data_IF_957659112611
#
_entry.id   IF_957659112611
#
_cell.length_a   1.000
_cell.length_b   1.000
_cell.length_c   1.000
_cell.angle_alpha   90.00
_cell.angle_beta   90.00
_cell.angle_gamma   90.00
#
_symmetry.space_group_name_H-M   'P 1'
#
loop_
_entity.id
_entity.type
_entity.pdbx_description
1 polymer ?
#
# COMPACT_ATOMS: atom_id res chain seq x y z
N UNK A 1 -0.85 -16.38 -13.54
CA UNK A 1 -2.18 -15.78 -13.04
C UNK A 1 -1.27 -14.32 -12.61
N UNK A 2 -1.40 -13.38 -13.07
CA UNK A 2 -1.32 -11.90 -12.52
C UNK A 2 -2.30 -11.43 -11.31
N UNK A 3 -1.44 -11.10 -10.52
CA UNK A 3 -2.06 -10.51 -9.34
C UNK A 3 -1.37 -8.85 -9.26
N UNK A 4 -2.25 -8.11 -9.30
CA UNK A 4 -1.84 -6.44 -9.51
C UNK A 4 -2.55 -5.78 -7.80
N UNK A 5 -1.51 -5.24 -6.98
CA UNK A 5 -1.87 -4.47 -6.14
C UNK A 5 -2.44 -3.11 -6.33
N UNK A 6 -2.93 -1.87 -6.26
CA UNK A 6 -3.11 -0.72 -6.38
C UNK A 6 -3.67 -0.06 -5.42
N UNK A 7 -2.99 1.39 -4.85
CA UNK A 7 -2.85 1.84 -3.85
C UNK A 7 -2.90 3.61 -4.60
N UNK A 8 -3.49 4.59 -3.83
CA UNK A 8 -3.30 5.98 -3.84
C UNK A 8 -2.68 6.41 -2.72
N UNK A 9 -1.58 7.33 -3.20
CA UNK A 9 -0.70 8.00 -2.11
C UNK A 9 -1.31 9.28 -1.56
N UNK A 10 -1.45 9.51 -0.48
CA UNK A 10 -1.90 10.60 0.36
C UNK A 10 -0.41 11.11 0.78
N UNK A 11 0.00 10.49 1.96
CA UNK A 11 1.07 10.53 3.26
C UNK A 11 0.90 11.78 3.35
N UNK A 12 -0.42 12.28 4.24
CA UNK A 12 -0.52 13.81 4.20
C UNK A 12 -1.79 13.35 5.36
N UNK A 13 -2.06 15.27 5.88
CA UNK A 13 -3.71 15.15 6.38
C UNK A 13 -4.63 15.30 5.30
N UNK A 14 -5.33 14.29 5.80
CA UNK A 14 -6.93 14.33 5.12
C UNK A 14 -7.51 15.51 4.81
N UNK A 15 -7.65 16.17 5.47
CA UNK A 15 -8.11 17.88 5.55
C UNK A 15 -7.36 18.78 4.34
N UNK A 16 -6.17 18.59 4.26
CA UNK A 16 -5.32 19.21 3.15
C UNK A 16 -5.46 18.97 2.16
N UNK A 17 -5.58 17.64 2.14
CA UNK A 17 -5.55 16.87 0.52
C UNK A 17 -6.66 17.19 -0.31
N UNK A 18 -7.78 17.31 0.50
CA UNK A 18 -9.29 17.51 0.30
C UNK A 18 -9.18 18.83 -0.27
N UNK A 19 -8.85 19.79 0.48
CA UNK A 19 -8.53 21.14 -0.22
C UNK A 19 -7.95 21.45 -1.45
N UNK A 20 -6.61 20.81 -1.52
CA UNK A 20 -5.96 20.43 -2.96
C UNK A 20 -5.22 19.48 -3.07
N UNK A 21 -5.75 18.57 -3.80
CA UNK A 21 -5.26 17.23 -3.75
C UNK A 21 -4.01 17.01 -4.65
N UNK A 22 -4.11 17.90 -6.01
CA UNK A 22 -3.16 17.91 -6.80
C UNK A 22 -2.29 18.61 -6.07
N UNK A 23 -1.90 19.89 -5.58
CA UNK A 23 -1.17 20.13 -4.84
C UNK A 23 -0.12 19.22 -4.17
N UNK A 24 -1.37 18.80 -2.53
CA UNK A 24 -1.24 17.71 -1.86
C UNK A 24 0.40 16.94 -2.18
N UNK A 25 -0.20 15.86 -3.66
CA UNK A 25 0.19 15.23 -4.07
C UNK A 25 1.69 15.29 -4.56
N UNK A 26 1.62 16.26 -5.12
CA UNK A 26 3.11 17.08 -5.50
C UNK A 26 4.76 16.68 -4.43
N UNK A 27 4.23 16.95 -3.04
CA UNK A 27 5.16 16.40 -2.37
C UNK A 27 5.38 14.96 -1.89
N UNK A 28 5.37 13.94 -2.53
CA UNK A 28 5.49 12.62 -2.46
C UNK A 28 6.17 12.09 -3.46
N UNK A 29 7.41 12.15 -3.19
CA UNK A 29 8.11 11.26 -3.67
C UNK A 29 8.48 9.97 -3.74
N UNK A 30 8.43 8.90 -5.07
CA UNK A 30 8.13 7.73 -4.90
C UNK A 30 9.79 7.86 -5.25
N UNK A 31 9.88 5.91 -4.81
CA UNK A 31 11.41 5.07 -5.21
C UNK A 31 10.49 3.88 -5.43
N UNK A 32 11.22 3.01 -6.66
CA UNK A 32 11.01 1.44 -7.32
C UNK A 32 12.24 0.82 -6.35
N UNK A 33 12.21 -0.06 -5.51
CA UNK A 33 13.21 -0.56 -4.85
C UNK A 33 13.86 -1.46 -5.85
N UNK A 34 15.16 -1.83 -6.28
CA UNK A 34 15.70 -3.20 -7.24
C UNK A 34 14.67 -3.93 -7.36
N UNK A 35 14.88 -4.43 -8.30
CA UNK A 35 13.79 -5.64 -9.18
C UNK A 35 12.22 -5.22 -9.02
N UNK A 36 12.21 -4.18 -8.59
CA UNK A 36 10.59 -3.91 -8.88
C UNK A 36 10.20 -4.63 -7.64
N UNK A 37 10.10 -4.88 -6.17
CA UNK A 37 10.11 -5.60 -5.13
C UNK A 37 8.99 -4.96 -4.53
N UNK A 38 9.51 -3.84 -4.28
CA UNK A 38 8.44 -2.56 -3.32
C UNK A 38 8.54 -0.99 -3.74
N UNK A 39 7.94 -0.85 -3.38
CA UNK A 39 7.48 1.09 -3.63
C UNK A 39 7.90 1.64 -2.35
N UNK A 40 8.89 2.37 -2.33
CA UNK A 40 8.92 3.36 -1.33
C UNK A 40 8.11 4.63 -2.00
N UNK A 41 7.73 5.45 -1.02
CA UNK A 41 7.21 6.52 -0.75
C UNK A 41 7.55 7.67 0.29
N UNK A 42 8.11 9.03 0.14
CA UNK A 42 8.16 9.82 1.01
C UNK A 42 7.67 11.18 0.83
N UNK A 43 6.82 11.43 1.93
CA UNK A 43 6.89 12.81 2.04
C UNK A 43 7.74 14.18 2.62
N UNK A 44 7.87 15.56 1.24
CA UNK A 44 8.57 16.11 1.53
C UNK A 44 8.06 17.22 2.84
N UNK A 45 8.43 17.60 3.71
CA UNK A 45 8.21 18.15 4.75
C UNK A 45 8.32 19.63 3.73
N UNK A 46 6.54 20.41 4.04
CA UNK A 46 6.61 21.96 3.62
C UNK A 46 7.23 22.75 4.46
N UNK A 47 6.70 22.54 6.17
CA UNK A 47 7.14 22.92 7.34
C UNK A 47 7.96 22.52 8.07
N UNK A 48 9.12 22.77 8.42
CA UNK A 48 9.98 22.49 9.63
C UNK A 48 9.40 21.68 11.12
N UNK A 49 8.35 21.38 10.98
CA UNK A 49 7.43 21.19 12.17
C UNK A 49 6.50 20.05 11.58
N UNK A 50 6.52 19.53 10.15
CA UNK A 50 5.55 18.65 9.40
C UNK A 50 6.34 17.30 9.80
N UNK A 51 5.61 16.05 10.22
CA UNK A 51 5.88 15.26 10.51
C UNK A 51 6.69 14.23 9.32
N UNK A 52 8.33 13.95 9.68
CA UNK A 52 8.91 12.94 9.05
C UNK A 52 7.80 12.03 8.87
N UNK A 53 7.68 11.59 7.25
CA UNK A 53 6.58 10.26 6.64
C UNK A 53 7.15 9.78 5.88
N UNK A 54 7.25 8.47 5.75
CA UNK A 54 7.79 7.87 4.88
C UNK A 54 6.79 6.38 4.51
N UNK A 55 6.42 5.39 3.87
CA UNK A 55 5.75 4.51 3.23
C UNK A 55 6.78 3.75 2.25
N UNK A 56 6.36 2.17 3.01
CA UNK A 56 6.38 1.42 1.76
C UNK A 56 5.49 0.42 1.62
N UNK A 57 5.36 0.05 0.42
CA UNK A 57 4.38 -0.72 -0.02
C UNK A 57 5.33 -1.86 -0.81
N UNK A 58 5.61 -3.21 -0.36
CA UNK A 58 5.99 -4.17 -0.81
C UNK A 58 5.49 -6.04 -0.95
N UNK A 59 5.49 -6.70 -1.43
CA UNK A 59 4.55 -7.84 -1.38
C UNK A 59 5.71 -9.33 -0.91
N UNK A 60 5.27 -10.07 -0.54
CA UNK A 60 5.83 -11.48 0.34
C UNK A 60 5.71 -12.44 -1.19
N UNK A 61 5.99 -12.87 -2.11
CA UNK A 61 6.25 -14.31 -2.62
C UNK A 61 7.01 -15.12 -2.15
N UNK A 62 6.04 -16.84 -1.81
CA UNK A 62 6.83 -18.03 -1.58
C UNK A 62 7.76 -18.43 -2.52
N UNK A 63 7.10 -18.15 -3.97
CA UNK A 63 7.25 -18.76 -5.17
C UNK A 63 8.80 -17.99 -5.19
N UNK A 64 9.49 -17.36 -5.08
CA UNK A 64 11.20 -16.81 -5.01
C UNK A 64 11.09 -15.44 -5.92
N UNK A 65 12.78 -15.28 -6.18
CA UNK A 65 12.05 -14.11 -6.66
C UNK A 65 11.69 -13.67 -8.17
N UNK A 66 10.34 -13.14 -8.55
CA UNK A 66 9.88 -12.96 -9.47
C UNK A 66 10.71 -12.04 -10.47
N UNK A 67 11.16 -12.46 -11.72
CA UNK A 67 11.82 -12.45 -12.42
C UNK A 67 10.79 -11.07 -13.06
N UNK A 68 9.81 -11.27 -13.36
CA UNK A 68 8.26 -10.90 -13.83
C UNK A 68 8.12 -9.67 -12.62
N UNK A 69 8.46 -9.46 -11.69
CA UNK A 69 8.27 -8.16 -10.47
C UNK A 69 8.05 -7.08 -11.54
N UNK A 70 6.99 -6.26 -11.91
CA UNK A 70 6.75 -5.12 -12.73
C UNK A 70 5.91 -3.86 -10.92
N UNK A 71 6.41 -2.71 -11.11
CA UNK A 71 5.96 -1.16 -10.68
C UNK A 71 5.47 -0.37 -11.12
N UNK A 72 4.28 0.74 -11.04
CA UNK A 72 4.22 1.40 -11.41
C UNK A 72 3.36 2.35 -10.02
N UNK A 73 4.03 3.92 -10.50
CA UNK A 73 3.84 5.14 -9.36
C UNK A 73 3.06 6.35 -10.24
N UNK A 74 2.92 6.18 -11.19
CA UNK A 74 1.82 7.08 -11.99
C UNK A 74 0.69 6.93 -12.45
N UNK A 75 -0.25 7.56 -11.81
CA UNK A 75 -1.77 7.01 -11.93
C UNK A 75 -2.30 7.38 -13.30
N UNK A 76 -2.15 8.06 -13.87
CA UNK A 76 -2.13 8.42 -14.79
C UNK A 76 -1.25 7.21 -16.03
N UNK A 77 0.04 6.60 -16.07
CA UNK A 77 0.45 5.42 -16.65
C UNK A 77 -0.01 4.30 -16.53
N UNK A 78 -0.40 4.20 -14.85
CA UNK A 78 -1.50 3.08 -14.64
C UNK A 78 -3.40 2.69 -15.24
N UNK A 79 -3.81 3.74 -15.25
CA UNK A 79 -4.90 4.33 -15.42
C UNK A 79 -5.44 3.97 -16.84
N UNK A 80 -4.84 5.16 -17.29
CA UNK A 80 -4.85 5.56 -18.38
C UNK A 80 -5.99 6.76 -19.08
N UNK A 81 -5.58 7.65 -19.71
CA UNK A 81 -6.58 8.96 -20.05
C UNK A 81 -7.93 7.99 -20.55
N UNK A 82 -8.70 8.57 -19.74
CA UNK A 82 -10.27 8.34 -20.00
C UNK A 82 -11.09 7.17 -19.17
N UNK A 83 -9.90 6.47 -19.02
CA UNK A 83 -10.52 5.12 -18.02
C UNK A 83 -10.28 5.74 -16.35
N UNK A 84 -11.00 4.38 -15.64
CA UNK A 84 -11.27 4.10 -14.64
C UNK A 84 -9.82 3.15 -14.07
N UNK A 85 -10.63 2.37 -12.51
CA UNK A 85 -9.84 1.60 -11.80
C UNK A 85 -10.22 0.15 -12.39
N UNK A 86 -11.50 0.21 -12.99
CA UNK A 86 -11.87 -1.02 -13.50
C UNK A 86 -11.81 -1.46 -14.97
N UNK A 87 -11.20 -0.44 -15.76
CA UNK A 87 -10.91 -0.82 -17.15
C UNK A 87 -9.15 -0.33 -17.41
N UNK A 88 -8.41 -0.35 -16.70
CA UNK A 88 -7.31 0.48 -16.44
C UNK A 88 -6.33 0.12 -17.59
N UNK A 89 -5.40 0.93 -18.49
CA UNK A 89 -4.97 0.28 -19.58
C UNK A 89 -3.62 -0.57 -18.95
N UNK A 90 -3.05 -0.76 -17.65
CA UNK A 90 -2.61 -1.71 -17.64
C UNK A 90 -2.94 -2.99 -17.43
N UNK A 91 -3.68 -3.38 -17.66
CA UNK A 91 -4.65 -4.82 -17.93
C UNK A 91 -5.08 -4.84 -19.23
N UNK A 92 -4.62 -3.89 -20.28
CA UNK A 92 -4.42 -4.05 -21.76
C UNK A 92 -3.47 -5.14 -21.74
N UNK A 93 -3.59 -6.33 -23.11
CA UNK A 93 -2.95 -7.65 -23.35
C UNK A 93 -1.27 -6.75 -23.53
N UNK A 94 -0.81 -7.60 -22.85
CA UNK A 94 0.69 -7.44 -23.24
C UNK A 94 1.53 -5.87 -23.00
N UNK A 95 0.68 -4.91 -22.15
CA UNK A 95 1.09 -3.65 -21.07
C UNK A 95 1.84 -4.19 -19.89
N UNK A 96 3.49 -3.56 -20.08
CA UNK A 96 3.93 -3.52 -18.79
C UNK A 96 4.15 -2.78 -18.03
N UNK A 97 4.04 -2.69 -16.85
CA UNK A 97 3.71 -1.12 -15.66
C UNK A 97 5.68 -0.49 -16.11
N UNK A 98 5.50 0.53 -16.12
CA UNK A 98 6.58 1.42 -16.21
C UNK A 98 8.13 1.58 -15.84
N UNK A 99 7.51 1.06 -14.61
CA UNK A 99 8.33 1.22 -13.17
C UNK A 99 9.41 2.83 -12.94
N UNK A 100 7.69 3.85 -13.54
CA UNK A 100 8.89 5.01 -13.18
C UNK A 100 8.58 5.42 -11.81
N UNK A 101 9.67 6.49 -11.54
CA UNK A 101 9.43 6.87 -9.84
C UNK A 101 9.72 8.27 -10.29
N UNK A 102 10.22 8.90 -8.71
CA UNK A 102 10.67 10.15 -8.33
C UNK A 102 8.78 11.28 -7.85
N UNK A 103 8.94 12.27 -8.53
CA UNK A 103 7.91 12.94 -8.45
C UNK A 103 7.17 12.96 -9.55
N UNK A 104 5.78 12.20 -9.33
CA UNK A 104 4.69 12.03 -10.30
C UNK A 104 3.62 13.01 -10.12
N UNK A 105 2.77 13.42 -11.16
CA UNK A 105 1.49 14.35 -10.82
C UNK A 105 0.71 14.01 -9.66
N UNK A 106 0.56 12.60 -9.99
CA UNK A 106 -0.95 11.38 -9.15
C UNK A 106 -0.05 10.25 -8.71
N UNK A 107 0.39 10.84 -7.69
CA UNK A 107 1.66 9.51 -7.16
C UNK A 107 0.76 7.89 -6.62
N UNK A 108 0.60 7.11 -7.06
CA UNK A 108 0.32 5.29 -6.88
C UNK A 108 1.71 4.56 -5.84
N UNK A 109 0.98 3.41 -5.69
CA UNK A 109 1.93 2.50 -5.51
C UNK A 109 0.91 1.20 -5.84
N UNK A 110 1.67 0.68 -7.44
CA UNK A 110 0.63 -0.49 -7.80
C UNK A 110 1.94 -1.94 -7.98
N UNK A 111 1.98 -2.73 -7.48
CA UNK A 111 2.49 -3.79 -7.74
C UNK A 111 2.40 -5.14 -8.37
N UNK A 112 2.73 -5.58 -9.55
CA UNK A 112 2.28 -6.72 -10.28
C UNK A 112 3.08 -8.04 -10.10
N UNK A 113 2.75 -8.80 -9.81
CA UNK A 113 3.66 -10.11 -9.46
C UNK A 113 2.81 -11.23 -10.72
N UNK A 114 3.34 -11.79 -11.41
CA UNK A 114 3.13 -13.32 -12.16
C UNK A 114 3.61 -14.77 -11.12
N UNK A 115 2.75 -15.17 -11.06
CA UNK A 115 2.20 -16.20 -10.27
C UNK A 115 1.99 -17.50 -11.03
N UNK A 116 2.73 -18.65 -10.73
CA UNK A 116 2.10 -20.65 -11.41
C UNK A 116 1.28 -20.69 -10.34
N UNK A 117 0.21 -21.28 -10.34
CA UNK A 117 -0.56 -22.05 -9.22
C UNK A 117 -0.74 -23.50 -10.37
N UNK A 118 0.44 -24.45 -8.84
CA UNK A 118 0.85 -25.94 -10.08
C UNK A 118 -0.74 -26.31 -9.68
N UNK A 119 -1.30 -27.85 -10.65
CA UNK A 119 -2.43 -28.09 -10.05
C UNK A 119 -2.93 -29.12 -9.19
N UNK A 120 -3.81 -28.63 -8.22
CA UNK A 120 -4.26 -28.92 -6.90
C UNK A 120 -3.32 -28.46 -5.86
N UNK A 121 -2.62 -27.15 -6.15
CA UNK A 121 -1.96 -26.58 -5.24
C UNK A 121 -2.50 -25.21 -4.98
N UNK A 122 -2.15 -24.47 -3.57
CA UNK A 122 -2.45 -22.76 -3.39
C UNK A 122 -0.86 -22.42 -3.46
N UNK A 123 -1.24 -21.03 -3.85
CA UNK A 123 -0.30 -20.20 -3.52
C UNK A 123 -0.83 -18.61 -2.76
N UNK A 124 0.10 -18.41 -1.77
CA UNK A 124 -0.19 -16.97 -0.84
C UNK A 124 0.70 -16.12 -1.09
N UNK A 125 -0.23 -15.24 -1.75
CA UNK A 125 0.55 -13.94 -1.85
C UNK A 125 0.24 -12.72 -1.08
N UNK A 126 1.56 -12.10 0.31
CA UNK A 126 1.24 -11.36 0.71
C UNK A 126 1.66 -9.79 0.76
N UNK A 127 0.50 -8.49 0.61
CA UNK A 127 0.86 -7.25 0.42
C UNK A 127 1.14 -6.43 1.64
N UNK A 128 2.05 -6.13 1.67
CA UNK A 128 2.38 -4.79 2.94
C UNK A 128 2.31 -3.30 2.58
N UNK A 129 1.51 -2.90 3.63
CA UNK A 129 1.77 -1.45 3.16
C UNK A 129 2.69 -0.77 5.03
N UNK A 130 3.43 -0.72 4.87
CA UNK A 130 3.77 0.09 6.17
C UNK A 130 4.49 1.35 6.32
N UNK A 131 4.34 2.46 7.42
CA UNK A 131 4.25 3.68 7.37
C UNK A 131 5.67 3.87 8.48
N UNK A 132 6.82 4.95 8.71
CA UNK A 132 7.19 4.73 9.03
C UNK A 132 7.89 6.29 9.43
N UNK A 133 9.08 6.64 10.28
CA UNK A 133 9.38 8.40 10.64
C UNK A 133 10.41 8.35 9.11
N UNK A 134 11.45 7.29 8.87
CA UNK A 134 12.50 7.02 8.00
C UNK A 134 12.67 6.10 7.08
N UNK A 135 13.93 5.73 6.40
CA UNK A 135 13.84 4.75 5.47
C UNK A 135 14.20 3.65 6.18
N UNK A 136 15.20 3.69 7.10
CA UNK A 136 16.13 3.00 8.70
C UNK A 136 14.73 1.95 9.04
N UNK A 137 13.69 2.31 9.24
CA UNK A 137 12.61 1.52 9.92
C UNK A 137 11.65 1.45 9.13
N UNK A 138 11.66 1.60 8.04
CA UNK A 138 11.15 0.62 6.76
C UNK A 138 11.83 -0.64 6.29
N UNK A 139 13.29 -0.32 6.04
CA UNK A 139 13.64 -1.95 5.99
C UNK A 139 13.75 -2.15 6.55
N UNK A 140 13.87 -2.37 8.04
CA UNK A 140 13.51 -2.99 9.10
C UNK A 140 12.23 -3.50 9.16
N UNK A 141 11.13 -2.82 8.79
CA UNK A 141 10.01 -3.49 8.64
C UNK A 141 9.96 -4.51 7.64
N UNK A 142 10.58 -4.42 6.49
CA UNK A 142 10.09 -5.02 5.39
C UNK A 142 11.60 -6.41 5.76
N UNK A 143 12.44 -6.40 6.56
CA UNK A 143 13.66 -7.48 6.98
C UNK A 143 12.29 -8.34 7.82
N UNK A 144 11.63 -7.85 8.89
CA UNK A 144 10.85 -8.54 9.77
C UNK A 144 9.55 -8.97 9.13
N UNK A 145 8.83 -8.77 8.03
CA UNK A 145 7.52 -8.84 7.69
C UNK A 145 7.83 -9.96 6.15
N UNK A 146 8.93 -9.36 5.46
CA UNK A 146 9.52 -10.39 3.99
C UNK A 146 9.43 -11.99 4.43
N UNK A 147 8.53 -12.41 4.86
CA UNK A 147 8.96 -14.07 5.42
C UNK A 147 7.35 -14.52 5.12
N UNK A 148 6.87 -15.54 4.79
CA UNK A 148 5.53 -16.42 4.67
C UNK A 148 4.62 -16.49 5.72
N UNK A 149 5.26 -16.68 6.65
CA UNK A 149 4.89 -16.65 7.78
C UNK A 149 4.35 -15.74 8.45
N UNK A 150 4.99 -14.68 8.57
CA UNK A 150 4.63 -13.20 9.23
C UNK A 150 3.56 -12.72 9.06
N UNK A 151 2.77 -13.06 8.21
CA UNK A 151 1.06 -12.42 8.11
C UNK A 151 0.25 -13.16 9.02
N UNK A 152 0.63 -14.75 9.60
CA UNK A 152 0.09 -15.23 10.54
C UNK A 152 0.31 -14.28 12.00
N UNK A 153 1.50 -14.64 12.03
CA UNK A 153 1.72 -13.56 13.37
C UNK A 153 1.29 -12.39 13.46
N UNK A 154 1.50 -11.55 11.94
CA UNK A 154 0.78 -10.04 12.86
C UNK A 154 -0.61 -10.14 12.36
N UNK A 155 -1.11 -10.86 12.04
CA UNK A 155 -2.68 -10.87 12.48
C UNK A 155 -3.25 -11.43 13.82
N UNK A 156 -2.61 -12.19 13.93
CA UNK A 156 -2.66 -12.91 15.77
C UNK A 156 -2.41 -11.51 16.63
N UNK A 157 -1.38 -10.71 16.37
CA UNK A 157 -0.77 -9.78 16.99
C UNK A 157 -1.97 -8.64 17.09
N UNK A 158 -1.97 -8.17 16.01
CA UNK A 158 -3.29 -7.15 15.38
C UNK A 158 -4.55 -7.65 16.20
N UNK A 159 -5.22 -8.63 16.06
CA UNK A 159 -6.22 -9.79 16.88
C UNK A 159 -6.21 -9.40 18.19
N UNK A 160 -4.98 -9.91 18.89
CA UNK A 160 -4.74 -9.80 20.19
C UNK A 160 -5.04 -8.56 20.83
N UNK A 161 -4.29 -7.35 20.10
CA UNK A 161 -4.21 -5.50 20.27
C UNK A 161 -5.75 -5.05 20.24
N UNK A 162 -6.75 -5.56 19.35
CA UNK A 162 -7.74 -5.02 18.91
C UNK A 162 -8.34 -5.42 20.42
N UNK A 163 -8.97 -6.84 20.81
CA UNK A 163 -9.52 -7.36 21.99
C UNK A 163 -9.23 -6.41 23.10
N UNK A 164 -7.89 -6.38 23.27
CA UNK A 164 -7.06 -5.08 24.21
C UNK A 164 -8.10 -3.62 24.39
N UNK A 165 -8.24 -3.52 23.06
CA UNK A 165 -8.07 -2.23 23.18
C UNK A 165 -9.85 -2.30 23.38
N UNK A 166 -10.45 -2.81 22.97
CA UNK A 166 -11.94 -3.16 23.32
C UNK A 166 -12.37 -3.42 24.25
N UNK A 167 -11.79 -4.25 25.15
CA UNK A 167 -12.08 -4.32 26.79
C UNK A 167 -11.59 -2.65 27.82
N UNK A 168 -10.33 -2.49 27.06
CA UNK A 168 -10.47 -0.89 27.84
C UNK A 168 -11.18 0.21 27.81
N UNK A 169 -11.66 -0.52 26.54
CA UNK A 169 -12.98 1.03 26.06
C UNK A 169 -14.46 0.33 26.68
N UNK A 170 -14.35 -0.49 27.14
CA UNK A 170 -15.31 -1.08 27.79
C UNK A 170 -16.78 -2.05 26.96
N UNK A 171 -16.48 -2.00 25.79
CA UNK A 171 -17.27 -2.16 24.55
C UNK A 171 -17.19 -3.75 24.70
N UNK A 172 -18.36 -4.46 23.98
CA UNK A 172 -18.48 -5.66 23.94
C UNK A 172 -17.77 -5.84 22.34
N UNK A 173 -17.33 -7.27 21.85
CA UNK A 173 -16.96 -7.04 20.53
C UNK A 173 -18.63 -6.66 19.35
N UNK A 174 -19.39 -7.54 19.98
CA UNK A 174 -21.03 -6.61 19.22
C UNK A 174 -20.61 -4.90 18.88
N UNK A 175 -20.55 -4.29 19.95
CA UNK A 175 -20.63 -2.74 20.18
C UNK A 175 -19.59 -2.48 19.25
N UNK A 176 -18.30 -2.54 19.31
CA UNK A 176 -17.25 -2.57 18.52
C UNK A 176 -17.37 -2.33 17.13
N UNK A 177 -17.78 -3.42 16.50
CA UNK A 177 -18.36 -3.82 15.33
C UNK A 177 -19.61 -2.66 14.77
N UNK A 178 -20.59 -2.56 15.72
CA UNK A 178 -21.53 -1.26 15.49
C UNK A 178 -20.81 -0.48 15.79
N UNK A 179 -19.94 0.30 16.60
CA UNK A 179 -19.49 1.70 16.42
C UNK A 179 -18.87 1.84 14.98
N UNK A 180 -18.12 0.70 14.54
CA UNK A 180 -17.31 0.97 13.31
C UNK A 180 -17.79 1.39 12.52
N UNK A 181 -19.36 0.55 12.13
CA UNK A 181 -20.18 0.41 10.93
C UNK A 181 -20.67 2.27 11.44
N UNK A 182 -20.79 2.80 12.37
CA UNK A 182 -21.67 3.66 12.36
C UNK A 182 -20.84 5.03 12.11
N UNK A 183 -19.23 4.86 12.77
CA UNK A 183 -17.96 6.02 12.64
C UNK A 183 -17.93 6.14 10.88
N UNK A 184 -18.02 5.19 10.52
CA UNK A 184 -17.63 5.45 9.19
C UNK A 184 -18.26 6.22 8.72
N UNK A 185 -19.54 6.68 8.84
CA UNK A 185 -20.26 7.10 7.92
C UNK A 185 -20.13 8.32 8.33
N UNK A 186 -19.35 8.74 9.31
CA UNK A 186 -19.57 9.75 10.25
C UNK A 186 -17.88 10.32 10.11
N UNK A 187 -17.00 9.68 9.83
CA UNK A 187 -15.75 10.17 9.54
C UNK A 187 -15.36 10.32 7.98
N UNK A 188 -16.07 9.50 7.03
CA UNK A 188 -16.02 9.55 5.91
C UNK A 188 -17.83 9.95 5.17
N UNK A 189 -18.60 10.66 5.40
CA UNK A 189 -20.02 11.43 5.30
C UNK A 189 -20.32 11.21 3.53
#
# INVERSE_FOLDING_TARGET
>A
IEVTSFAELVLGNEASDNAHPAFSKMFVETEVAPNNGAIFATRRKRDKNDPDLTMVHFVTDPSGPSRDAEAETDRRAFIGRGRTIADAVAFDPGVRLSGSQGFTLDPVAALRRQVRVPANKKISLTFWTAVGANRAELDEAIARLDHQESFARQAMLAWTRSQVQTRHLGLSLTDAANVQKLARYLIYP
#
